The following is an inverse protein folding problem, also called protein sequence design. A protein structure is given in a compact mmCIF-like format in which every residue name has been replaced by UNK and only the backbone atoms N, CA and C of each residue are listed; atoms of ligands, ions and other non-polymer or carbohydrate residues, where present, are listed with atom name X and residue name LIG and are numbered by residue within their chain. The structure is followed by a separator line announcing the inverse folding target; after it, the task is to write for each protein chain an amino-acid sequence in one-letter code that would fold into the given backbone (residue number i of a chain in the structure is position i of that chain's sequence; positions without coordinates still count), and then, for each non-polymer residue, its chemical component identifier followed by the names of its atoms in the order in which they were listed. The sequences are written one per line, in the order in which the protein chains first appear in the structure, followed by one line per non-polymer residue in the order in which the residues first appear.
data_IF_148588046195
#
_entry.id   IF_148588046195
#
_cell.length_a   1.000
_cell.length_b   1.000
_cell.length_c   1.000
_cell.angle_alpha   90.00
_cell.angle_beta   90.00
_cell.angle_gamma   90.00
#
_symmetry.space_group_name_H-M   'P 1'
#
loop_
_entity.id
_entity.type
_entity.pdbx_description
1 polymer ?
#
# COMPACT_ATOMS: atom_id res chain seq x y z
N UNK A 1 -52.91 -0.59 -36.80
CA UNK A 1 -53.20 0.21 -38.38
C UNK A 1 -51.90 1.85 -37.64
N UNK A 2 -51.49 1.63 -38.54
CA UNK A 2 -51.08 2.22 -39.87
C UNK A 2 -51.39 3.45 -39.49
N UNK A 3 -50.71 5.30 -40.13
CA UNK A 3 -49.31 5.06 -41.00
C UNK A 3 -49.02 6.39 -40.49
N UNK A 4 -47.89 6.90 -40.81
CA UNK A 4 -46.99 7.71 -41.25
C UNK A 4 -47.09 9.12 -41.50
N UNK A 5 -46.08 9.98 -42.06
CA UNK A 5 -45.57 11.14 -43.27
C UNK A 5 -46.39 12.05 -43.05
N UNK A 6 -45.49 12.84 -43.24
CA UNK A 6 -44.10 13.47 -43.60
C UNK A 6 -43.81 15.09 -43.78
N UNK A 7 -42.21 15.20 -43.61
CA UNK A 7 -41.88 16.60 -44.42
C UNK A 7 -41.88 18.06 -43.64
N UNK A 8 -40.51 18.81 -43.40
CA UNK A 8 -39.07 18.73 -44.38
C UNK A 8 -39.09 19.82 -44.01
N UNK A 9 -37.64 19.58 -43.68
CA UNK A 9 -36.20 20.64 -44.62
C UNK A 9 -34.52 20.56 -44.13
N UNK A 10 -33.72 20.60 -45.21
CA UNK A 10 -32.49 19.74 -46.20
C UNK A 10 -31.55 21.32 -45.90
N UNK A 11 -30.32 20.50 -45.36
CA UNK A 11 -29.45 21.00 -45.56
C UNK A 11 -28.49 22.48 -46.33
N UNK A 12 -27.76 22.74 -46.05
CA UNK A 12 -26.37 23.38 -46.98
C UNK A 12 -25.40 24.53 -45.71
N UNK A 13 -24.65 23.90 -45.45
CA UNK A 13 -22.76 24.03 -46.30
C UNK A 13 -22.58 25.68 -46.16
N UNK A 14 -22.14 25.95 -45.94
CA UNK A 14 -20.65 26.70 -46.74
C UNK A 14 -19.23 27.29 -46.30
N UNK A 15 -18.36 26.60 -46.27
CA UNK A 15 -16.91 26.84 -46.00
C UNK A 15 -16.62 27.87 -47.14
N UNK A 16 -15.89 28.96 -46.28
CA UNK A 16 -15.61 30.31 -46.92
C UNK A 16 -14.00 29.91 -48.17
N UNK A 17 -14.42 29.98 -49.21
CA UNK A 17 -13.69 29.73 -50.29
C UNK A 17 -12.29 31.19 -50.30
N UNK A 18 -10.99 30.98 -50.33
CA UNK A 18 -10.69 32.11 -50.80
C UNK A 18 -9.72 31.96 -52.21
N UNK A 19 -9.85 33.52 -52.50
CA UNK A 19 -9.78 32.66 -54.34
C UNK A 19 -8.00 33.22 -54.33
N UNK A 20 -7.97 32.24 -55.94
CA UNK A 20 -7.17 32.23 -57.16
C UNK A 20 -5.57 33.43 -56.94
N UNK A 21 -5.08 32.97 -56.55
CA UNK A 21 -3.47 33.89 -56.89
C UNK A 21 -2.97 32.95 -58.26
N UNK A 22 -2.53 33.80 -58.98
CA UNK A 22 -2.48 33.92 -60.49
C UNK A 22 -0.92 33.35 -60.59
N UNK A 23 -0.59 32.50 -61.62
CA UNK A 23 0.78 32.19 -62.53
C UNK A 23 1.10 32.67 -62.60
N UNK A 24 2.35 33.29 -61.90
CA UNK A 24 4.12 34.01 -62.42
C UNK A 24 4.83 32.74 -62.28
N UNK A 25 5.70 32.48 -63.62
CA UNK A 25 6.68 32.11 -63.80
C UNK A 25 7.93 31.60 -62.63
N UNK A 26 7.90 30.17 -62.25
CA UNK A 26 9.08 29.85 -61.37
C UNK A 26 10.47 29.73 -62.64
N UNK A 27 11.71 30.60 -61.23
CA UNK A 27 12.67 30.15 -61.91
C UNK A 27 13.55 28.95 -61.40
N UNK A 28 13.56 28.00 -62.04
CA UNK A 28 14.82 26.73 -61.92
C UNK A 28 15.41 26.86 -61.07
N UNK A 29 15.69 26.76 -59.95
CA UNK A 29 17.21 26.94 -59.13
C UNK A 29 17.41 25.18 -58.32
N UNK A 30 18.14 24.83 -59.61
CA UNK A 30 18.58 23.67 -58.89
C UNK A 30 19.52 23.59 -57.68
N UNK A 31 19.23 23.50 -56.42
CA UNK A 31 19.47 23.60 -55.34
C UNK A 31 19.92 21.54 -54.88
N UNK A 32 21.48 21.03 -55.39
CA UNK A 32 21.85 20.20 -54.81
C UNK A 32 21.87 20.24 -53.23
N UNK A 33 21.01 19.07 -52.85
CA UNK A 33 21.41 18.78 -51.72
C UNK A 33 22.04 17.26 -51.52
N UNK A 34 23.57 17.38 -51.53
CA UNK A 34 24.07 16.52 -50.51
C UNK A 34 23.02 16.05 -49.43
N UNK A 35 22.59 14.66 -49.32
CA UNK A 35 22.30 13.79 -48.32
C UNK A 35 23.71 13.49 -47.54
N UNK A 36 23.54 14.89 -46.37
CA UNK A 36 24.29 13.87 -45.55
C UNK A 36 23.75 13.12 -44.37
N UNK A 37 23.92 11.86 -44.59
CA UNK A 37 23.21 11.45 -43.64
C UNK A 37 24.06 11.28 -42.18
N UNK A 38 23.27 12.08 -41.38
CA UNK A 38 23.66 11.81 -40.00
C UNK A 38 23.94 11.05 -39.51
N UNK A 39 24.69 10.47 -38.96
CA UNK A 39 24.58 9.36 -38.56
C UNK A 39 24.01 9.06 -37.16
N UNK A 40 23.42 7.69 -37.38
CA UNK A 40 22.51 6.54 -36.26
C UNK A 40 22.82 7.31 -34.82
N UNK A 41 21.67 8.06 -34.28
CA UNK A 41 22.01 8.66 -33.23
C UNK A 41 21.41 7.17 -32.42
N UNK A 42 22.55 6.72 -31.60
CA UNK A 42 22.34 5.61 -30.78
C UNK A 42 20.77 5.89 -29.90
N UNK A 43 20.03 5.51 -30.29
CA UNK A 43 18.49 5.67 -29.51
C UNK A 43 18.71 5.04 -27.87
N UNK A 44 19.33 5.92 -27.21
CA UNK A 44 19.20 5.06 -25.45
C UNK A 44 18.97 4.12 -25.45
N UNK A 45 18.36 3.03 -25.54
CA UNK A 45 17.62 2.03 -25.29
C UNK A 45 17.40 2.22 -23.76
N UNK A 46 15.72 3.37 -23.59
CA UNK A 46 15.64 3.37 -21.82
C UNK A 46 14.83 2.08 -21.89
N UNK A 47 15.65 1.39 -20.99
CA UNK A 47 14.60 -0.09 -20.80
C UNK A 47 13.90 -0.07 -19.57
N UNK A 48 12.44 -0.39 -20.40
CA UNK A 48 11.51 -0.37 -19.84
C UNK A 48 11.26 -1.61 -18.59
N UNK A 49 10.96 -1.18 -17.34
CA UNK A 49 11.05 -2.09 -16.32
C UNK A 49 10.29 -3.42 -16.60
N UNK A 50 10.38 -4.43 -16.42
CA UNK A 50 9.47 -5.54 -16.71
C UNK A 50 8.33 -5.82 -15.75
N UNK A 51 8.21 -5.28 -14.73
CA UNK A 51 7.73 -4.85 -14.05
C UNK A 51 7.36 -3.26 -12.77
N UNK A 52 6.01 -3.32 -12.97
CA UNK A 52 5.68 -1.93 -12.39
C UNK A 52 5.44 -1.97 -10.77
N UNK A 53 5.71 -1.00 -9.97
CA UNK A 53 5.70 -1.32 -8.65
C UNK A 53 4.03 -1.60 -7.73
N UNK A 54 3.17 -1.15 -8.48
CA UNK A 54 2.16 -2.07 -8.22
C UNK A 54 1.56 -3.41 -8.57
N UNK A 55 2.48 -4.10 -9.92
CA UNK A 55 2.30 -5.31 -9.50
C UNK A 55 3.30 -6.24 -9.03
N UNK A 56 4.19 -5.46 -8.72
CA UNK A 56 5.12 -6.14 -7.66
C UNK A 56 4.78 -5.62 -6.00
N UNK A 57 4.09 -4.79 -5.75
CA UNK A 57 3.21 -5.12 -4.39
C UNK A 57 2.35 -6.06 -4.12
N UNK A 58 1.44 -6.12 -5.29
CA UNK A 58 0.36 -7.39 -5.54
C UNK A 58 1.30 -9.28 -4.92
N UNK A 59 2.11 -9.20 -6.56
CA UNK A 59 2.98 -10.35 -5.90
C UNK A 59 3.43 -10.49 -4.42
N UNK A 60 3.93 -9.69 -4.12
CA UNK A 60 4.31 -9.69 -2.70
C UNK A 60 3.36 -9.55 -1.33
N UNK A 61 2.43 -9.19 -1.77
CA UNK A 61 1.03 -9.16 -0.92
C UNK A 61 0.83 -10.97 -1.08
N UNK A 62 0.66 -11.38 -2.09
CA UNK A 62 0.35 -12.71 -2.38
C UNK A 62 1.28 -13.92 -2.18
N UNK A 63 2.56 -13.32 -2.11
CA UNK A 63 3.34 -14.52 -1.80
C UNK A 63 3.36 -14.07 0.14
N UNK A 64 3.47 -13.31 0.46
CA UNK A 64 3.20 -13.33 2.02
C UNK A 64 2.03 -13.84 2.43
N UNK A 65 0.77 -13.73 1.55
CA UNK A 65 -0.16 -14.40 2.24
C UNK A 65 -0.22 -16.07 2.12
N UNK A 66 0.49 -16.24 0.97
CA UNK A 66 0.43 -17.83 0.73
C UNK A 66 1.61 -18.56 1.70
N UNK A 67 2.29 -17.84 1.94
CA UNK A 67 3.69 -18.62 3.38
C UNK A 67 3.38 -18.39 4.29
N UNK A 68 2.29 -18.12 4.81
CA UNK A 68 1.89 -18.06 6.59
C UNK A 68 2.43 -19.08 7.35
N UNK A 69 3.05 -20.47 7.65
CA UNK A 69 3.52 -21.32 7.80
C UNK A 69 5.35 -21.61 7.54
N UNK A 70 5.58 -20.17 6.68
CA UNK A 70 6.61 -19.65 6.68
C UNK A 70 7.74 -19.48 7.67
N UNK A 71 8.79 -20.51 8.37
CA UNK A 71 9.50 -19.95 10.04
C UNK A 71 9.45 -18.26 10.33
N UNK A 72 10.36 -17.98 9.49
CA UNK A 72 10.47 -16.52 9.57
C UNK A 72 8.91 -15.57 9.29
N UNK A 73 7.86 -15.74 8.61
CA UNK A 73 6.34 -14.98 9.06
C UNK A 73 5.71 -15.50 9.67
N UNK A 74 5.73 -16.95 10.46
CA UNK A 74 5.21 -17.49 11.63
C UNK A 74 6.26 -16.61 12.65
N UNK A 75 7.42 -16.36 13.06
CA UNK A 75 8.16 -15.73 13.86
C UNK A 75 7.54 -14.38 13.75
N UNK A 76 7.60 -13.41 12.95
CA UNK A 76 6.75 -12.26 12.73
C UNK A 76 5.61 -12.02 13.02
N UNK A 77 4.25 -13.00 12.86
CA UNK A 77 3.26 -13.54 13.48
C UNK A 77 2.94 -13.75 14.80
N UNK A 78 3.99 -14.55 15.38
CA UNK A 78 4.27 -14.75 16.83
C UNK A 78 5.04 -13.84 18.12
N UNK A 79 5.10 -12.72 17.02
CA UNK A 79 5.67 -11.77 18.33
C UNK A 79 6.90 -12.22 18.37
N UNK A 80 7.76 -13.09 17.87
CA UNK A 80 9.23 -14.01 18.13
C UNK A 80 10.19 -13.28 17.57
N UNK A 81 11.31 -12.77 18.61
CA UNK A 81 12.76 -12.24 17.70
C UNK A 81 13.34 -12.98 16.34
N UNK A 82 13.54 -12.03 15.20
CA UNK A 82 14.14 -12.40 14.25
C UNK A 82 15.69 -12.43 14.36
N UNK A 83 16.31 -13.93 13.69
CA UNK A 83 17.91 -13.32 13.32
C UNK A 83 18.36 -12.69 12.24
N UNK A 84 19.45 -12.03 12.30
CA UNK A 84 19.88 -11.23 10.78
C UNK A 84 20.00 -11.89 10.17
N UNK A 85 19.44 -13.37 9.93
CA UNK A 85 20.03 -13.88 8.72
C UNK A 85 18.54 -14.34 8.53
N UNK A 86 17.50 -14.63 9.52
CA UNK A 86 16.09 -14.68 9.02
C UNK A 86 15.74 -13.39 8.07
N UNK A 87 16.30 -12.27 8.64
CA UNK A 87 16.05 -10.74 8.07
C UNK A 87 16.39 -10.72 6.35
N UNK A 88 17.77 -10.97 6.21
CA UNK A 88 18.50 -11.42 5.15
C UNK A 88 17.68 -12.17 4.42
N UNK A 89 17.23 -13.35 4.73
CA UNK A 89 16.49 -14.61 3.84
C UNK A 89 15.21 -14.01 3.44
N UNK A 90 14.71 -12.77 3.93
CA UNK A 90 13.57 -12.40 3.89
C UNK A 90 13.57 -11.09 2.72
N UNK A 91 14.56 -10.42 2.82
CA UNK A 91 14.74 -9.46 1.93
C UNK A 91 15.02 -9.95 1.13
N UNK A 92 15.89 -10.62 0.74
CA UNK A 92 16.18 -11.21 -0.90
C UNK A 92 15.35 -12.37 -1.37
N UNK A 93 14.22 -12.78 -0.41
CA UNK A 93 13.32 -13.41 -1.19
C UNK A 93 12.03 -12.57 -1.64
N UNK A 94 11.99 -11.34 -1.27
CA UNK A 94 11.18 -10.21 -1.48
C UNK A 94 12.13 -9.40 -2.43
N UNK A 95 13.21 -9.39 -3.06
CA UNK A 95 14.01 -9.06 -4.00
C UNK A 95 13.41 -9.93 -5.18
N UNK A 96 13.78 -11.26 -4.85
CA UNK A 96 13.62 -11.65 -6.52
C UNK A 96 11.84 -12.16 -6.81
N UNK A 97 11.20 -11.56 -6.20
CA UNK A 97 9.48 -11.24 -7.17
C UNK A 97 9.98 -10.31 -8.05
N UNK A 98 10.64 -9.48 -7.57
CA UNK A 98 11.07 -8.40 -8.14
C UNK A 98 12.35 -8.24 -9.76
N UNK A 99 12.79 -9.35 -9.59
CA UNK A 99 13.89 -10.23 -10.95
C UNK A 99 14.94 -9.09 -10.83
N UNK A 100 15.27 -8.29 -12.11
CA UNK A 100 16.50 -8.01 -12.30
C UNK A 100 16.47 -6.44 -11.55
N UNK A 101 15.10 -5.60 -10.80
CA UNK A 101 14.63 -4.41 -10.54
C UNK A 101 14.14 -4.41 -9.26
N UNK A 102 14.15 -5.73 -8.56
CA UNK A 102 13.68 -5.74 -7.23
C UNK A 102 14.27 -5.45 -5.88
N UNK A 103 15.35 -5.24 -6.12
CA UNK A 103 15.97 -4.12 -4.82
C UNK A 103 15.09 -2.79 -5.36
N UNK A 104 15.20 -2.11 -5.48
CA UNK A 104 14.56 -1.12 -6.37
C UNK A 104 12.89 -0.91 -6.28
N UNK A 105 12.32 -1.93 -6.28
CA UNK A 105 10.94 -2.13 -6.40
C UNK A 105 10.39 -1.92 -4.62
N UNK A 106 11.34 -3.15 -4.13
CA UNK A 106 11.24 -3.59 -2.66
C UNK A 106 11.39 -1.89 -1.69
N UNK A 107 12.59 -1.37 -1.91
CA UNK A 107 13.00 0.20 -1.48
C UNK A 107 11.64 1.02 -1.73
N UNK A 108 11.31 0.79 -3.50
CA UNK A 108 10.39 2.15 -3.54
C UNK A 108 8.91 1.65 -2.77
N UNK A 109 8.49 0.26 -2.80
CA UNK A 109 7.52 -0.26 -1.82
C UNK A 109 7.38 0.46 -0.37
N UNK A 110 8.49 -0.01 0.22
CA UNK A 110 8.66 0.68 2.15
C UNK A 110 8.79 2.14 1.99
N UNK A 111 9.35 2.76 0.64
CA UNK A 111 9.12 4.28 1.18
C UNK A 111 7.61 4.45 1.18
N UNK A 112 6.82 4.10 0.00
CA UNK A 112 5.48 4.57 -0.57
C UNK A 112 4.67 4.15 0.58
N UNK A 113 4.95 2.64 1.29
CA UNK A 113 4.27 2.63 2.37
C UNK A 113 3.89 2.97 3.99
N UNK A 114 5.17 3.96 3.94
CA UNK A 114 6.04 4.55 4.96
C UNK A 114 6.20 3.58 6.21
N UNK A 115 6.45 2.60 6.13
CA UNK A 115 6.59 1.37 7.01
C UNK A 115 8.18 1.72 7.80
N UNK A 116 8.41 1.86 8.66
CA UNK A 116 9.92 2.29 9.30
C UNK A 116 11.05 0.96 9.19
N UNK A 117 10.31 -0.10 9.02
CA UNK A 117 11.18 -1.40 8.77
C UNK A 117 10.71 -2.45 7.73
N UNK A 118 11.22 -3.43 7.29
CA UNK A 118 10.80 -4.84 6.80
C UNK A 118 10.11 -5.46 7.20
N UNK A 119 10.31 -5.55 8.48
CA UNK A 119 9.72 -6.05 9.81
C UNK A 119 8.66 -5.44 10.02
N UNK A 120 8.34 -4.42 10.50
CA UNK A 120 6.67 -3.37 10.07
C UNK A 120 5.83 -3.88 9.07
N UNK A 121 6.63 -3.85 7.67
CA UNK A 121 5.83 -4.28 6.85
C UNK A 121 5.43 -4.91 6.32
N UNK A 122 6.09 -6.22 6.29
CA UNK A 122 5.78 -7.47 6.31
C UNK A 122 4.59 -8.20 7.76
N UNK A 123 4.79 -7.29 8.49
CA UNK A 123 4.23 -7.57 9.90
C UNK A 123 2.80 -7.22 9.98
N UNK A 124 2.80 -5.81 8.82
CA UNK A 124 0.88 -5.27 8.72
C UNK A 124 0.46 -5.91 7.49
N UNK A 125 1.09 -6.67 6.76
CA UNK A 125 0.36 -6.86 5.37
C UNK A 125 -0.08 -9.00 5.91
N UNK A 126 0.54 -9.65 6.87
CA UNK A 126 0.59 -10.25 7.38
C UNK A 126 -0.07 -10.82 8.69
N UNK A 127 -0.50 -9.72 9.50
CA UNK A 127 -1.16 -9.64 10.94
C UNK A 127 -0.39 -10.47 12.08
N UNK A 128 -0.91 -10.55 12.96
CA UNK A 128 -0.45 -10.78 14.44
C UNK A 128 -1.10 -12.52 14.58
N UNK A 129 -0.70 -13.14 15.15
CA UNK A 129 -1.10 -14.69 15.44
C UNK A 129 -2.50 -14.24 16.81
N UNK A 130 -3.19 -14.94 16.21
CA UNK A 130 -4.50 -14.44 17.64
C UNK A 130 -4.44 -14.89 18.48
N UNK A 131 -3.70 -16.00 19.06
CA UNK A 131 -3.16 -16.61 20.56
C UNK A 131 -2.14 -15.65 21.02
N UNK A 132 -1.41 -15.02 20.41
CA UNK A 132 -0.39 -14.09 20.76
C UNK A 132 -1.05 -13.00 21.04
N UNK A 133 -1.77 -12.38 20.52
CA UNK A 133 -2.22 -11.22 20.43
C UNK A 133 -3.79 -11.32 21.76
N UNK A 134 -4.08 -12.27 21.90
CA UNK A 134 -4.71 -12.85 23.17
C UNK A 134 -4.54 -12.72 24.57
N UNK A 135 -3.17 -13.40 24.46
CA UNK A 135 -2.16 -13.69 25.56
C UNK A 135 -1.95 -12.55 25.88
N UNK A 136 -1.03 -11.41 25.08
CA UNK A 136 -0.88 -10.38 25.01
C UNK A 136 -1.80 -9.27 26.31
N UNK A 137 -3.01 -9.49 25.80
CA UNK A 137 -4.14 -8.73 26.60
C UNK A 137 -5.15 -9.72 27.58
N UNK A 138 -4.32 -10.79 27.79
CA UNK A 138 -5.42 -11.55 28.71
C UNK A 138 -5.84 -11.09 29.85
N UNK A 139 -4.50 -10.31 30.59
CA UNK A 139 -4.97 -9.93 32.14
C UNK A 139 -6.39 -9.11 31.95
N UNK A 140 -6.72 -7.85 30.76
CA UNK A 140 -7.82 -7.24 30.59
C UNK A 140 -8.81 -8.07 30.67
N UNK A 141 -8.65 -8.98 29.49
CA UNK A 141 -9.80 -9.74 28.96
C UNK A 141 -10.56 -10.88 30.45
N UNK A 142 -9.49 -10.59 31.22
CA UNK A 142 -10.18 -11.89 32.63
C UNK A 142 -10.17 -10.96 33.93
N UNK A 143 -10.32 -9.56 33.92
CA UNK A 143 -10.74 -8.57 34.56
C UNK A 143 -12.22 -7.98 34.98
N UNK A 144 -12.50 -8.79 35.89
CA UNK A 144 -14.04 -8.54 36.21
C UNK A 144 -14.66 -7.60 36.84
N UNK A 145 -13.41 -6.29 36.97
CA UNK A 145 -14.14 -4.90 37.08
C UNK A 145 -14.43 -4.26 35.65
N UNK A 146 -13.96 -4.51 34.55
CA UNK A 146 -14.41 -4.12 33.47
C UNK A 146 -15.45 -4.10 32.59
N UNK A 147 -16.45 -3.57 32.34
CA UNK A 147 -17.20 -3.16 31.96
C UNK A 147 -18.00 -4.04 30.32
N UNK A 148 -18.58 -4.74 29.43
CA UNK A 148 -18.88 -5.30 28.69
C UNK A 148 -18.25 -4.14 27.41
N UNK A 149 -18.32 -2.75 27.53
CA UNK A 149 -17.73 -2.13 26.33
C UNK A 149 -16.52 -1.52 26.58
N UNK A 150 -15.83 -2.27 27.94
CA UNK A 150 -14.76 -2.08 28.02
C UNK A 150 -13.78 -3.42 27.31
N UNK A 151 -14.55 -4.61 27.53
CA UNK A 151 -14.02 -6.03 27.50
C UNK A 151 -14.07 -5.62 25.82
N UNK A 152 -15.17 -5.46 25.08
CA UNK A 152 -15.31 -4.97 23.66
C UNK A 152 -14.19 -4.28 23.70
N UNK A 153 -13.60 -3.22 23.71
CA UNK A 153 -12.91 -2.43 23.46
C UNK A 153 -11.43 -3.08 22.92
N UNK A 154 -11.22 -3.90 24.20
CA UNK A 154 -9.90 -4.79 24.27
C UNK A 154 -10.02 -6.13 23.18
N UNK A 155 -11.12 -6.67 22.83
CA UNK A 155 -11.36 -7.37 22.18
C UNK A 155 -10.64 -6.69 20.78
N UNK A 156 -11.91 -5.68 20.36
CA UNK A 156 -11.49 -4.93 19.01
C UNK A 156 -9.59 -4.15 18.89
N UNK A 157 -9.29 -3.99 19.45
CA UNK A 157 -8.00 -4.39 19.47
C UNK A 157 -7.00 -5.98 19.37
N UNK A 158 -7.30 -6.77 19.94
CA UNK A 158 -6.87 -8.06 19.94
C UNK A 158 -7.38 -8.09 17.85
N UNK A 159 -8.56 -8.05 17.51
CA UNK A 159 -9.37 -8.28 16.17
C UNK A 159 -7.96 -7.07 15.15
N UNK A 160 -8.38 -5.99 15.59
CA UNK A 160 -6.96 -5.03 14.36
C UNK A 160 -5.60 -5.45 14.43
N UNK A 161 -4.91 -5.73 16.01
CA UNK A 161 -3.82 -6.39 15.53
C UNK A 161 -3.79 -8.20 15.11
N UNK A 162 -4.42 -8.76 15.23
CA UNK A 162 -4.36 -10.30 14.51
C UNK A 162 -4.80 -9.77 13.04
N UNK A 163 -5.41 -8.87 12.31
CA UNK A 163 -5.81 -8.44 10.93
C UNK A 163 -4.85 -7.90 10.54
N UNK A 164 -3.90 -6.87 10.93
CA UNK A 164 -3.31 -5.54 10.41
C UNK A 164 -1.91 -5.80 11.01
N UNK A 165 -2.05 -6.67 12.24
CA UNK A 165 -0.11 -6.96 12.72
C UNK A 165 0.22 -5.85 13.30
N UNK A 166 0.15 -4.68 12.83
CA UNK A 166 0.54 -3.13 13.63
C UNK A 166 -0.66 -2.22 14.07
N UNK A 167 -0.72 -1.57 14.65
CA UNK A 167 -1.93 -0.48 14.84
C UNK A 167 -1.33 0.51 16.17
N UNK A 168 -0.93 1.66 15.04
CA UNK A 168 -0.44 3.01 16.21
C UNK A 168 -1.81 3.35 17.25
N UNK A 169 -1.13 3.97 18.62
CA UNK A 169 -1.86 4.06 19.96
C UNK A 169 -2.91 5.04 19.33
N UNK A 170 -2.85 6.16 18.00
CA UNK A 170 -3.40 7.38 17.97
C UNK A 170 -5.14 6.55 17.14
N UNK A 171 -4.79 5.25 16.24
CA UNK A 171 -5.63 4.81 15.84
C UNK A 171 -6.60 4.35 17.12
N UNK A 172 -6.48 4.34 18.07
CA UNK A 172 -7.55 3.60 19.20
C UNK A 172 -8.66 5.17 19.35
N UNK A 173 -8.86 5.89 18.88
CA UNK A 173 -9.35 7.25 18.68
C UNK A 173 -9.85 7.32 17.74
N UNK A 174 -9.63 6.39 16.67
CA UNK A 174 -10.57 6.43 15.10
C UNK A 174 -11.38 5.68 15.38
N UNK A 175 -12.76 5.34 14.49
CA UNK A 175 -13.36 4.12 13.95
C UNK A 175 -12.51 3.14 14.17
N UNK A 176 -12.90 1.81 14.49
CA UNK A 176 -14.44 1.46 15.08
C UNK A 176 -14.26 1.53 16.54
N UNK A 177 -13.02 1.88 17.31
CA UNK A 177 -12.89 1.94 18.12
C UNK A 177 -13.43 3.49 19.28
N UNK A 178 -14.05 4.60 18.76
CA UNK A 178 -14.55 5.99 18.84
C UNK A 178 -15.93 5.48 18.45
N UNK A 179 -16.37 4.41 17.89
CA UNK A 179 -17.99 4.25 18.28
C UNK A 179 -18.43 3.19 19.25
N UNK A 180 -17.16 3.04 19.89
CA UNK A 180 -17.69 2.61 21.46
C UNK A 180 -18.36 3.21 22.11
N UNK A 181 -17.87 4.88 22.31
CA UNK A 181 -18.25 5.72 23.29
C UNK A 181 -18.10 6.84 22.44
N UNK A 182 -18.52 8.30 23.07
CA UNK A 182 -18.38 9.18 22.44
C UNK A 182 -17.64 10.24 22.45
N UNK A 183 -17.00 10.36 23.59
CA UNK A 183 -16.13 10.97 24.24
C UNK A 183 -14.19 10.08 24.20
N UNK A 184 -14.86 8.55 23.13
CA UNK A 184 -13.15 8.13 22.98
C UNK A 184 -12.91 7.03 24.05
N UNK A 185 -11.98 6.69 23.95
CA UNK A 185 -11.64 5.59 24.81
C UNK A 185 -10.48 6.07 26.53
N UNK A 186 -10.55 7.33 26.25
CA UNK A 186 -10.54 7.94 27.87
C UNK A 186 -11.77 8.01 28.94
N UNK A 187 -13.48 8.42 27.64
CA UNK A 187 -14.23 8.85 28.61
C UNK A 187 -14.81 7.32 28.65
N UNK A 188 -14.46 6.05 27.87
CA UNK A 188 -14.97 4.74 27.97
C UNK A 188 -14.71 3.74 29.15
N UNK A 189 -13.21 4.38 29.58
CA UNK A 189 -12.56 4.32 30.60
C UNK A 189 -12.38 5.01 32.09
N UNK A 190 -13.30 6.58 32.04
CA UNK A 190 -13.58 7.15 33.02
C UNK A 190 -13.44 6.19 33.94
N UNK A 191 -12.71 6.69 35.20
CA UNK A 191 -12.28 6.10 36.77
C UNK A 191 -11.43 4.91 36.80
N UNK A 192 -10.96 4.59 35.43
CA UNK A 192 -10.37 3.58 35.52
C UNK A 192 -8.59 4.05 34.32
N UNK A 193 -7.85 5.14 34.46
CA UNK A 193 -7.42 5.40 33.63
C UNK A 193 -5.97 4.75 33.85
N UNK A 194 -5.67 3.64 34.80
CA UNK A 194 -4.51 3.12 35.03
C UNK A 194 -5.02 1.84 33.99
N UNK A 195 -6.04 1.13 33.82
CA UNK A 195 -6.37 -0.01 32.83
C UNK A 195 -6.03 0.78 31.83
N UNK A 196 -6.41 1.54 31.08
CA UNK A 196 -6.52 2.27 29.94
C UNK A 196 -5.16 2.97 29.48
N UNK A 197 -4.23 3.90 30.44
CA UNK A 197 -2.82 3.43 30.27
C UNK A 197 -2.22 2.39 29.64
N UNK A 198 -2.60 1.26 30.89
CA UNK A 198 -1.83 0.00 30.53
C UNK A 198 -2.06 -0.64 29.59
N UNK A 199 -3.24 -0.96 28.83
CA UNK A 199 -3.50 -1.19 27.62
C UNK A 199 -2.88 -0.64 26.52
N UNK A 200 -2.47 0.76 26.23
CA UNK A 200 -1.33 1.47 25.32
C UNK A 200 -0.04 1.38 25.64
N UNK A 201 0.34 0.96 27.12
CA UNK A 201 1.50 0.15 27.17
C UNK A 201 2.00 -1.09 26.54
N UNK A 202 0.76 -1.93 26.79
CA UNK A 202 0.77 -3.14 26.36
C UNK A 202 0.72 -3.46 24.53
N UNK A 203 0.01 -2.45 23.57
CA UNK A 203 0.40 -2.03 22.72
C UNK A 203 1.90 -1.73 22.16
N UNK A 204 2.16 -0.77 22.42
CA UNK A 204 3.60 -0.20 22.55
C UNK A 204 4.67 -1.52 22.93
N UNK A 205 4.65 -2.38 23.91
CA UNK A 205 5.80 -3.57 23.71
C UNK A 205 5.10 -4.45 22.63
N UNK A 206 4.10 -4.80 22.17
CA UNK A 206 3.88 -5.20 20.88
C UNK A 206 4.65 -4.59 19.74
N UNK A 207 4.67 -3.70 19.72
CA UNK A 207 5.40 -2.79 18.62
C UNK A 207 6.75 -2.63 18.97
N UNK A 208 7.71 -2.66 20.16
CA UNK A 208 9.11 -2.62 20.11
C UNK A 208 9.70 -3.88 19.48
N UNK A 209 9.16 -4.72 19.57
CA UNK A 209 9.51 -6.33 18.98
C UNK A 209 10.20 -6.33 17.54
N UNK A 210 9.52 -5.10 17.04
CA UNK A 210 9.23 -4.85 15.85
C UNK A 210 11.16 -3.83 15.64
N UNK A 211 11.27 -3.29 16.71
CA UNK A 211 12.28 -2.26 16.43
C UNK A 211 13.55 -2.54 16.65
N UNK A 212 13.74 -4.14 16.85
CA UNK A 212 15.21 -4.50 17.01
C UNK A 212 15.81 -4.36 15.63
N UNK A 213 16.60 -3.18 15.14
CA UNK A 213 17.71 -2.68 14.76
C UNK A 213 18.41 -2.00 15.93
N UNK A 214 19.16 -3.09 16.80
CA UNK A 214 19.88 -2.22 17.70
C UNK A 214 21.41 -2.80 18.01
N UNK A 215 22.65 -2.69 17.28
CA UNK A 215 23.48 -2.92 17.37
C UNK A 215 24.48 -3.84 16.64
#
# INVERSE_FOLDING_TARGET
MLLNFVSRKVLTHQRVLVPFLEKKTRKIVYTSFKDKVLGIRDSVFIAMPKMTGVQYEKKVREYLRNHLDHLVIHRLRSNQPLTETDLQGLEQTLTEIGEEDGQTLLDGLLTHSGAPSLTWFVRSLVGMDRTVAQSAFARFLSDRSLTPYQIRFVEMVIDQLTACGVMAASALYEPPFSNLHAGGPDALFDGKEKVIEDIFNTLNLVHSSLSSRTA
#
